data_IF_637911083016
#
_entry.id   IF_637911083016
#
_cell.length_a   1.000
_cell.length_b   1.000
_cell.length_c   1.000
_cell.angle_alpha   90.00
_cell.angle_beta   90.00
_cell.angle_gamma   90.00
#
_symmetry.space_group_name_H-M   'P 1'
#
loop_
_entity.id
_entity.type
_entity.pdbx_description
1 polymer ?
#
# COMPACT_ATOMS: atom_id res chain seq x y z
N UNK A 1 -0.01 -25.25 34.23
CA UNK A 1 -0.15 -25.62 32.72
C UNK A 1 -1.05 -24.96 32.52
N UNK A 2 -0.96 -23.76 31.66
CA UNK A 2 -1.68 -22.63 31.47
C UNK A 2 -2.16 -22.91 30.03
N UNK A 3 -3.91 -23.01 29.97
CA UNK A 3 -4.51 -23.47 28.91
C UNK A 3 -4.65 -21.99 28.26
N UNK A 4 -3.86 -22.83 27.13
CA UNK A 4 -4.33 -22.01 25.31
C UNK A 4 -5.20 -22.05 24.54
N UNK A 5 -6.29 -23.14 25.15
CA UNK A 5 -7.17 -23.74 24.70
C UNK A 5 -8.16 -22.20 24.53
N UNK A 6 -8.82 -21.16 25.27
CA UNK A 6 -9.67 -20.17 24.71
C UNK A 6 -8.98 -19.40 24.00
N UNK A 7 -8.00 -19.43 24.23
CA UNK A 7 -7.53 -18.18 23.37
C UNK A 7 -7.31 -18.19 21.67
N UNK A 8 -6.97 -19.35 21.52
CA UNK A 8 -6.80 -19.92 19.76
C UNK A 8 -8.52 -19.90 19.61
N UNK A 9 -9.26 -20.28 20.49
CA UNK A 9 -10.57 -20.39 20.07
C UNK A 9 -11.51 -18.96 19.77
N UNK A 10 -10.89 -17.87 20.04
CA UNK A 10 -11.17 -16.55 20.04
C UNK A 10 -10.63 -16.39 18.85
N UNK A 11 -9.40 -16.53 18.33
CA UNK A 11 -8.13 -16.08 17.52
C UNK A 11 -8.97 -17.00 15.93
N UNK A 12 -9.29 -17.74 15.72
CA UNK A 12 -10.44 -18.18 14.79
C UNK A 12 -11.35 -17.62 14.69
N UNK A 13 -12.36 -17.44 15.79
CA UNK A 13 -13.51 -16.84 15.63
C UNK A 13 -13.16 -15.51 14.94
N UNK A 14 -12.56 -14.84 15.46
CA UNK A 14 -12.03 -13.40 14.39
C UNK A 14 -11.92 -13.11 13.71
N UNK A 15 -10.73 -14.37 13.05
CA UNK A 15 -10.42 -15.02 11.61
C UNK A 15 -11.34 -14.88 10.65
N UNK A 16 -12.32 -15.79 10.91
CA UNK A 16 -13.31 -16.23 10.35
C UNK A 16 -14.11 -14.76 10.04
N UNK A 17 -14.69 -13.97 11.40
CA UNK A 17 -14.86 -12.50 11.02
C UNK A 17 -14.69 -12.04 9.75
N UNK A 18 -13.41 -11.84 10.24
CA UNK A 18 -12.42 -10.92 9.16
C UNK A 18 -12.46 -11.38 7.57
N UNK A 19 -12.29 -12.44 8.08
CA UNK A 19 -12.45 -13.50 6.09
C UNK A 19 -13.88 -13.16 5.64
N UNK A 20 -15.56 -13.44 6.64
CA UNK A 20 -16.29 -13.03 5.41
C UNK A 20 -16.38 -11.68 5.61
N UNK A 21 -16.53 -10.57 6.21
CA UNK A 21 -16.82 -9.40 6.25
C UNK A 21 -15.38 -8.31 6.46
N UNK A 22 -15.39 -7.63 5.19
CA UNK A 22 -14.00 -6.65 5.20
C UNK A 22 -14.33 -5.56 6.06
N UNK A 23 -15.93 -4.98 5.78
CA UNK A 23 -16.29 -4.09 6.88
C UNK A 23 -15.93 -4.53 8.31
N UNK A 24 -15.71 -5.60 8.54
CA UNK A 24 -15.93 -6.15 10.06
C UNK A 24 -15.29 -4.80 11.58
N UNK A 25 -16.00 -3.99 12.18
CA UNK A 25 -16.08 -2.94 13.05
C UNK A 25 -14.84 -4.01 14.23
N UNK A 26 -14.19 -3.73 14.47
CA UNK A 26 -13.48 -4.44 15.92
C UNK A 26 -14.54 -3.42 17.34
N UNK A 27 -14.81 -4.06 17.94
CA UNK A 27 -15.52 -4.24 18.97
C UNK A 27 -14.80 -3.82 20.47
N UNK A 28 -13.71 -4.24 20.64
CA UNK A 28 -12.46 -4.53 22.06
C UNK A 28 -11.33 -4.24 21.46
N UNK A 29 -10.61 -4.08 22.93
CA UNK A 29 -8.86 -4.08 22.70
C UNK A 29 -8.25 -5.21 22.43
N UNK A 30 -9.18 -6.19 23.17
CA UNK A 30 -8.61 -7.69 22.59
C UNK A 30 -9.08 -8.00 21.14
N UNK A 31 -9.72 -7.92 20.73
CA UNK A 31 -10.19 -7.73 19.07
C UNK A 31 -8.92 -7.14 18.21
N UNK A 32 -8.83 -6.34 18.94
CA UNK A 32 -7.88 -5.34 17.96
C UNK A 32 -6.66 -6.25 18.42
N UNK A 33 -5.67 -6.39 19.18
CA UNK A 33 -5.03 -7.23 19.18
C UNK A 33 -4.61 -8.36 18.63
N UNK A 34 -5.70 -9.25 18.94
CA UNK A 34 -6.22 -10.79 17.99
C UNK A 34 -5.85 -10.29 16.72
N UNK A 35 -6.61 -9.09 15.59
CA UNK A 35 -5.92 -8.64 14.62
C UNK A 35 -5.27 -8.28 13.95
N UNK A 36 -3.98 -7.74 15.02
CA UNK A 36 -2.85 -7.39 14.82
C UNK A 36 -2.10 -8.49 14.67
N UNK A 37 -2.31 -9.30 15.54
CA UNK A 37 -1.56 -10.87 15.94
C UNK A 37 -2.07 -11.96 14.45
N UNK A 38 -3.01 -11.37 13.85
CA UNK A 38 -4.02 -12.20 12.63
C UNK A 38 -2.71 -11.19 11.59
N UNK A 39 -2.12 -10.41 11.62
CA UNK A 39 -1.28 -9.39 10.57
C UNK A 39 -2.26 -8.53 9.80
N UNK A 40 -3.05 -7.56 10.35
CA UNK A 40 -4.09 -6.78 9.87
C UNK A 40 -2.95 -5.70 10.19
N UNK A 41 -3.05 -5.05 9.66
CA UNK A 41 -2.32 -3.41 9.98
C UNK A 41 -3.21 -2.28 8.62
N UNK A 42 -3.40 -1.29 9.05
CA UNK A 42 -4.09 -0.27 8.76
C UNK A 42 -2.75 0.78 8.15
N UNK A 43 -2.80 1.13 7.35
CA UNK A 43 -1.42 2.45 6.41
C UNK A 43 -2.36 3.50 6.72
N UNK A 44 -1.75 4.48 7.62
CA UNK A 44 -2.21 5.71 8.66
C UNK A 44 -2.76 6.56 7.02
N UNK A 45 -1.57 6.96 6.02
CA UNK A 45 -1.16 7.55 5.18
C UNK A 45 -2.28 7.35 3.65
N UNK A 46 -2.41 5.75 3.97
CA UNK A 46 -2.93 5.04 2.81
C UNK A 46 -4.32 4.54 3.08
N UNK A 47 -5.04 4.87 4.07
CA UNK A 47 -6.59 4.19 4.89
C UNK A 47 -7.85 5.34 4.06
N UNK A 48 -8.30 4.44 3.82
CA UNK A 48 -10.18 4.79 3.60
C UNK A 48 -10.51 5.18 5.04
N UNK A 49 -11.71 5.89 4.54
CA UNK A 49 -13.42 5.92 6.00
C UNK A 49 -13.39 4.88 6.12
N UNK A 50 -13.63 3.74 5.35
CA UNK A 50 -13.81 2.47 5.84
C UNK A 50 -12.91 1.33 6.77
N UNK A 51 -11.63 1.75 6.06
CA UNK A 51 -10.38 1.33 7.34
C UNK A 51 -10.47 1.91 8.65
N UNK A 52 -10.54 3.48 8.67
CA UNK A 52 -10.78 3.88 9.93
C UNK A 52 -12.37 3.96 11.11
N UNK A 53 -12.98 3.13 9.77
CA UNK A 53 -14.80 2.54 10.42
C UNK A 53 -14.36 1.55 11.09
N UNK A 54 -13.74 0.59 10.82
CA UNK A 54 -12.90 -0.57 11.31
C UNK A 54 -12.75 -0.55 13.23
N UNK A 55 -11.80 0.74 13.15
CA UNK A 55 -11.65 0.93 14.77
C UNK A 55 -12.32 1.27 16.04
N UNK A 56 -12.41 0.70 16.74
CA UNK A 56 -13.58 1.00 17.73
C UNK A 56 -13.05 2.18 18.24
N UNK A 57 -14.32 3.17 18.94
CA UNK A 57 -14.28 4.49 19.16
C UNK A 57 -14.28 5.48 18.00
N UNK A 58 -13.66 5.83 17.07
CA UNK A 58 -13.35 6.45 15.75
C UNK A 58 -14.65 6.47 14.90
N UNK A 59 -15.09 7.72 14.79
CA UNK A 59 -16.26 8.27 14.06
C UNK A 59 -15.98 8.53 12.54
N UNK A 60 -17.38 8.66 12.00
CA UNK A 60 -17.03 8.74 10.55
C UNK A 60 -16.82 10.24 10.14
N UNK A 61 -17.59 11.04 10.96
CA UNK A 61 -16.45 12.13 11.17
C UNK A 61 -15.30 12.60 11.21
N UNK A 62 -14.53 11.66 12.09
CA UNK A 62 -13.21 11.28 12.01
C UNK A 62 -12.43 11.26 10.94
N UNK A 63 -12.88 9.95 11.09
CA UNK A 63 -11.94 8.75 9.54
C UNK A 63 -12.61 9.75 8.19
N UNK A 64 -13.34 10.58 8.03
CA UNK A 64 -13.45 11.52 6.96
C UNK A 64 -12.46 13.18 7.16
N UNK A 65 -12.02 13.04 8.21
CA UNK A 65 -11.12 14.54 8.84
C UNK A 65 -9.47 13.71 8.56
N UNK A 66 -9.33 12.70 8.78
CA UNK A 66 -8.50 11.90 8.37
C UNK A 66 -7.84 11.63 6.76
N UNK A 67 -8.58 11.11 5.92
CA UNK A 67 -8.64 11.52 4.73
C UNK A 67 -8.37 12.73 4.33
N UNK A 68 -9.52 13.56 4.75
CA UNK A 68 -9.10 14.74 3.70
C UNK A 68 -7.66 15.49 3.93
N UNK A 69 -6.77 15.33 5.32
CA UNK A 69 -5.78 15.38 5.98
C UNK A 69 -4.64 14.84 4.76
N UNK A 70 -4.91 13.67 4.60
CA UNK A 70 -3.81 13.02 4.01
C UNK A 70 -4.12 13.20 2.14
N UNK A 71 -5.18 13.57 1.71
CA UNK A 71 -5.09 13.70 0.43
C UNK A 71 -4.98 15.48 0.04
N UNK A 72 -5.08 15.95 1.29
CA UNK A 72 -4.03 17.53 1.07
C UNK A 72 -3.18 17.36 1.13
N UNK A 73 -2.28 16.36 1.49
CA UNK A 73 -0.56 16.06 1.51
C UNK A 73 -0.02 16.08 2.92
N UNK A 74 -0.69 16.34 3.63
CA UNK A 74 -0.62 16.17 5.46
C UNK A 74 -0.14 14.54 5.22
N UNK A 75 1.27 14.19 5.89
CA UNK A 75 1.55 12.87 6.26
C UNK A 75 1.70 12.80 7.40
N UNK A 76 0.98 11.85 8.36
CA UNK A 76 1.26 11.11 9.53
C UNK A 76 2.38 10.32 10.02
N UNK A 77 3.14 10.48 10.88
CA UNK A 77 3.94 9.61 11.06
C UNK A 77 4.20 8.90 12.59
N UNK A 78 3.13 9.49 13.21
CA UNK A 78 2.95 9.06 14.78
C UNK A 78 1.56 8.83 14.83
N UNK A 79 1.49 8.37 16.01
CA UNK A 79 -0.22 8.09 16.72
C UNK A 79 -0.70 9.75 17.15
N UNK A 80 0.70 10.84 17.97
CA UNK A 80 0.60 12.05 17.76
C UNK A 80 -0.02 12.74 17.19
N UNK A 81 0.46 12.71 16.19
CA UNK A 81 -0.36 13.56 14.40
C UNK A 81 -1.76 13.14 14.50
N UNK A 82 -2.16 11.78 14.91
CA UNK A 82 -3.32 11.54 14.61
C UNK A 82 -4.19 12.37 15.81
N UNK A 83 -3.80 12.28 17.04
CA UNK A 83 -4.29 12.77 17.74
C UNK A 83 -4.55 14.66 17.96
N UNK A 84 -3.53 14.83 17.42
CA UNK A 84 -3.48 16.19 17.45
C UNK A 84 -4.33 16.56 15.98
N UNK A 85 -4.37 16.07 14.96
CA UNK A 85 -5.23 16.79 13.90
C UNK A 85 -6.39 15.99 14.13
N UNK A 86 -6.90 14.91 15.19
CA UNK A 86 -8.38 14.95 15.61
C UNK A 86 -8.80 15.51 16.83
N UNK A 87 -7.75 16.35 17.39
CA UNK A 87 -8.19 17.44 18.70
C UNK A 87 -8.73 15.88 20.03
N UNK A 88 -7.94 14.73 19.68
CA UNK A 88 -8.35 13.91 20.92
C UNK A 88 -7.01 13.47 21.59
N UNK A 89 -7.01 13.24 22.71
CA UNK A 89 -6.70 12.93 23.80
C UNK A 89 -5.64 11.70 23.61
N UNK A 90 -4.64 11.69 23.46
CA UNK A 90 -3.80 10.07 23.20
C UNK A 90 -4.09 8.95 23.34
N UNK A 91 -4.08 8.80 24.60
CA UNK A 91 -4.99 7.49 24.95
C UNK A 91 -5.84 7.01 24.91
N UNK A 92 -7.08 7.68 23.97
CA UNK A 92 -7.91 7.43 23.24
C UNK A 92 -7.63 6.26 22.03
N UNK A 93 -5.87 6.53 21.63
CA UNK A 93 -5.67 6.23 20.30
C UNK A 93 -4.46 5.20 20.64
N UNK A 94 -4.10 5.23 21.76
CA UNK A 94 -3.21 4.31 21.80
C UNK A 94 -3.14 2.85 21.88
N UNK A 95 -4.27 2.55 22.39
CA UNK A 95 -5.06 0.92 22.20
C UNK A 95 -5.08 0.63 20.68
N UNK A 96 -5.17 1.46 19.93
CA UNK A 96 -5.17 1.27 18.20
C UNK A 96 -3.83 1.38 17.95
N UNK A 97 -2.68 1.39 18.34
CA UNK A 97 -1.24 1.55 17.64
C UNK A 97 -1.05 0.04 17.11
N UNK A 98 -1.28 -1.23 17.51
CA UNK A 98 -1.31 -2.08 17.38
C UNK A 98 -1.42 -2.76 16.23
N UNK A 99 -2.26 -1.48 15.51
CA UNK A 99 -3.58 -1.93 13.65
C UNK A 99 -2.25 -0.85 12.85
N UNK A 100 -1.93 0.21 13.51
CA UNK A 100 -1.39 1.56 12.72
C UNK A 100 -0.10 1.10 12.32
N UNK A 101 -0.13 1.25 10.72
CA UNK A 101 0.98 1.28 10.39
C UNK A 101 1.00 2.65 9.76
N UNK A 102 3.12 3.33 10.16
CA UNK A 102 3.13 4.61 9.48
C UNK A 102 3.92 4.63 8.58
N UNK A 103 3.38 3.93 7.32
CA UNK A 103 4.39 4.52 6.07
C UNK A 103 4.62 5.22 5.60
N UNK A 104 5.97 5.89 5.14
CA UNK A 104 5.80 7.12 4.73
C UNK A 104 6.45 6.75 3.60
N UNK A 105 5.28 7.72 2.41
CA UNK A 105 5.25 7.12 0.75
C UNK A 105 6.32 8.88 0.49
N UNK A 106 7.73 8.65 0.32
CA UNK A 106 8.03 9.93 -0.20
C UNK A 106 7.82 9.58 -1.97
N UNK A 107 6.88 10.84 -2.42
CA UNK A 107 6.62 11.38 -3.60
C UNK A 107 7.34 11.59 -4.49
N UNK A 108 9.13 11.43 -4.14
CA UNK A 108 10.58 11.26 -5.02
C UNK A 108 10.82 9.91 -4.46
N UNK A 109 10.08 9.09 -3.70
CA UNK A 109 11.08 7.51 -3.14
C UNK A 109 10.92 6.78 -4.79
N UNK A 110 11.95 6.67 -5.15
CA UNK A 110 12.06 5.36 -5.88
C UNK A 110 11.46 4.12 -5.76
N UNK A 111 11.32 3.67 -4.99
CA UNK A 111 9.43 2.80 -4.21
C UNK A 111 8.44 3.57 -4.94
N UNK A 112 7.99 4.36 -5.36
CA UNK A 112 6.77 5.13 -5.39
C UNK A 112 6.24 5.67 -7.03
N UNK A 113 7.38 4.90 -7.75
CA UNK A 113 7.24 5.24 -9.26
C UNK A 113 5.78 4.76 -9.74
N UNK A 114 4.52 5.37 -9.89
CA UNK A 114 3.59 4.78 -10.83
C UNK A 114 4.22 3.61 -11.73
N UNK A 115 4.21 2.18 -11.56
CA UNK A 115 4.41 1.36 -12.02
C UNK A 115 3.65 1.44 -14.11
N UNK A 116 4.31 1.94 -15.00
CA UNK A 116 4.37 2.42 -16.01
C UNK A 116 4.01 1.52 -17.03
N UNK A 117 2.75 1.18 -17.51
CA UNK A 117 2.59 -0.15 -18.91
C UNK A 117 3.41 -0.06 -19.77
N UNK A 118 4.28 -0.59 -19.86
CA UNK A 118 5.76 -1.11 -21.48
C UNK A 118 4.51 -1.20 -22.29
N UNK A 119 3.33 -1.70 -22.25
CA UNK A 119 2.48 -2.16 -23.79
C UNK A 119 2.05 -0.85 -23.87
N UNK A 120 1.65 0.11 -23.37
CA UNK A 120 0.52 1.25 -23.45
C UNK A 120 1.22 2.57 -23.60
N UNK A 121 2.29 2.57 -23.12
CA UNK A 121 3.08 3.42 -22.69
C UNK A 121 3.86 4.50 -24.05
N UNK A 122 3.76 5.89 -24.08
CA UNK A 122 3.99 7.07 -25.60
C UNK A 122 5.43 6.97 -24.42
N UNK A 123 6.37 7.31 -26.05
CA UNK A 123 7.38 7.67 -25.30
C UNK A 123 8.12 8.62 -24.54
N UNK A 124 7.19 9.79 -24.13
CA UNK A 124 7.25 10.84 -23.46
C UNK A 124 7.23 10.10 -21.82
N UNK A 125 6.54 9.35 -21.67
CA UNK A 125 6.18 8.88 -20.74
C UNK A 125 6.93 7.56 -20.45
N UNK A 126 7.76 6.87 -21.04
CA UNK A 126 9.02 5.91 -21.07
C UNK A 126 10.40 6.81 -20.25
N UNK A 127 10.15 8.12 -21.22
CA UNK A 127 11.55 9.13 -20.46
C UNK A 127 11.29 9.48 -19.04
N UNK A 128 10.27 9.61 -18.96
CA UNK A 128 10.36 9.75 -17.05
C UNK A 128 10.68 8.90 -16.32
N UNK A 129 10.99 7.55 -16.40
CA UNK A 129 12.04 6.88 -15.96
C UNK A 129 13.40 7.00 -16.38
N UNK A 130 14.54 7.28 -15.15
CA UNK A 130 15.46 7.73 -15.03
C UNK A 130 16.78 7.15 -15.93
N UNK A 131 16.65 5.74 -16.17
CA UNK A 131 17.64 5.09 -16.72
C UNK A 131 16.76 4.70 -18.39
N UNK A 132 16.00 5.10 -19.04
CA UNK A 132 15.73 5.04 -20.01
C UNK A 132 15.84 6.51 -21.19
N UNK A 133 16.92 6.27 -22.01
CA UNK A 133 17.36 7.43 -22.77
C UNK A 133 15.99 7.17 -23.88
N UNK A 134 16.15 8.00 -24.96
CA UNK A 134 15.34 8.47 -26.26
C UNK A 134 15.75 7.30 -27.03
N UNK A 135 16.96 6.62 -27.09
CA UNK A 135 17.09 5.69 -28.02
C UNK A 135 16.59 4.23 -27.83
N UNK A 136 16.24 4.22 -25.97
CA UNK A 136 15.79 3.02 -26.03
C UNK A 136 14.66 2.98 -25.97
N UNK A 137 13.57 4.27 -25.30
CA UNK A 137 12.59 4.44 -25.19
C UNK A 137 11.64 4.10 -27.02
N UNK A 138 12.54 4.73 -28.01
CA UNK A 138 12.15 4.54 -29.40
C UNK A 138 11.92 2.86 -29.51
N UNK A 139 13.31 2.14 -29.02
CA UNK A 139 13.68 0.80 -29.35
C UNK A 139 12.12 -0.05 -29.12
N UNK A 140 11.87 0.72 -27.59
CA UNK A 140 11.02 0.02 -26.39
C UNK A 140 9.50 -0.07 -27.77
N UNK A 141 9.16 1.46 -28.10
CA UNK A 141 8.01 1.53 -28.76
C UNK A 141 7.87 0.55 -30.07
N UNK A 142 9.04 0.69 -30.92
CA UNK A 142 9.10 0.11 -32.05
C UNK A 142 8.90 -1.38 -31.79
N UNK A 143 9.58 -2.04 -31.46
CA UNK A 143 9.80 -3.38 -30.68
C UNK A 143 8.32 -4.04 -30.65
N UNK A 144 7.68 -3.10 -30.06
CA UNK A 144 6.10 -3.77 -29.46
C UNK A 144 4.94 -3.40 -30.72
N UNK A 145 5.51 -2.66 -31.54
CA UNK A 145 4.38 -2.80 -32.96
C UNK A 145 5.26 -3.68 -33.73
N UNK A 146 6.26 -4.42 -33.89
CA UNK A 146 6.40 -5.17 -34.73
C UNK A 146 6.43 -6.51 -34.27
N UNK A 147 6.69 -7.02 -32.95
CA UNK A 147 6.48 -8.08 -32.37
C UNK A 147 5.34 -8.27 -31.41
N UNK A 148 4.79 -7.53 -30.83
CA UNK A 148 3.44 -7.32 -30.37
C UNK A 148 3.41 -6.93 -28.92
N UNK A 149 3.17 -7.23 -27.82
CA UNK A 149 3.11 -6.63 -26.18
C UNK A 149 3.71 -7.75 -26.19
N UNK A 150 4.91 -7.14 -25.02
CA UNK A 150 6.10 -8.05 -23.91
C UNK A 150 4.61 -8.78 -22.99
N UNK A 151 5.58 -9.80 -22.96
CA UNK A 151 4.47 -11.02 -22.24
C UNK A 151 5.37 -10.53 -20.42
N UNK A 152 6.29 -10.42 -19.99
CA UNK A 152 6.94 -10.30 -18.91
C UNK A 152 8.07 -9.46 -19.07
N UNK A 153 8.87 -9.01 -17.93
CA UNK A 153 10.34 -8.31 -17.73
C UNK A 153 11.42 -9.31 -18.75
N UNK A 154 11.33 -10.86 -18.63
CA UNK A 154 12.20 -11.56 -19.34
C UNK A 154 11.98 -11.44 -20.99
N UNK A 155 10.65 -11.16 -21.57
CA UNK A 155 10.81 -11.52 -23.06
C UNK A 155 11.01 -9.53 -23.48
N UNK A 156 10.48 -8.76 -22.37
CA UNK A 156 10.92 -7.69 -22.83
C UNK A 156 12.71 -7.49 -23.02
N UNK A 157 13.40 -7.80 -21.70
CA UNK A 157 14.63 -8.72 -21.33
C UNK A 157 15.70 -8.97 -23.11
N UNK A 158 15.15 -10.08 -23.47
CA UNK A 158 15.68 -10.67 -24.40
C UNK A 158 15.66 -10.06 -25.82
N UNK A 159 14.01 -9.60 -26.02
CA UNK A 159 13.42 -8.72 -26.92
C UNK A 159 14.35 -7.71 -27.41
N UNK A 160 14.92 -6.91 -26.30
CA UNK A 160 15.65 -5.59 -26.22
C UNK A 160 17.37 -6.23 -26.15
N UNK A 161 17.53 -6.90 -25.72
CA UNK A 161 18.68 -7.15 -25.42
C UNK A 161 19.34 -6.88 -24.54
N UNK A 162 18.45 -6.06 -23.09
CA UNK A 162 19.05 -5.59 -21.84
C UNK A 162 20.13 -6.08 -21.11
N UNK A 163 21.12 -5.47 -20.44
CA UNK A 163 21.97 -5.96 -19.75
C UNK A 163 20.87 -6.35 -18.42
N UNK A 164 21.39 -7.52 -17.73
CA UNK A 164 20.91 -7.71 -16.43
C UNK A 164 20.81 -6.43 -15.12
N UNK A 165 21.83 -5.88 -15.38
CA UNK A 165 22.01 -4.37 -14.24
C UNK A 165 20.82 -3.07 -14.68
N UNK A 166 20.33 -3.11 -16.01
CA UNK A 166 19.51 -2.36 -16.51
C UNK A 166 17.86 -2.93 -15.94
N UNK A 167 17.51 -3.96 -16.62
CA UNK A 167 16.68 -4.94 -16.31
C UNK A 167 16.63 -4.52 -14.21
N UNK A 168 17.24 -4.83 -13.44
CA UNK A 168 17.20 -5.25 -12.12
C UNK A 168 16.67 -3.27 -11.87
N UNK A 169 17.27 -2.42 -12.40
CA UNK A 169 16.69 -0.96 -11.99
C UNK A 169 15.14 -0.86 -12.63
N UNK A 170 14.65 -1.46 -13.87
CA UNK A 170 14.00 -1.25 -14.88
C UNK A 170 12.63 -1.85 -14.03
N UNK A 171 12.85 -2.70 -13.35
CA UNK A 171 12.08 -3.84 -12.66
C UNK A 171 10.69 -3.18 -11.64
N UNK A 172 11.12 -2.04 -11.56
CA UNK A 172 10.86 -1.25 -10.27
C UNK A 172 9.54 -0.31 -11.00
N UNK A 173 9.83 0.19 -11.80
CA UNK A 173 9.47 1.27 -12.43
C UNK A 173 8.27 0.47 -13.88
N UNK A 174 8.20 -0.82 -13.91
CA UNK A 174 7.65 -1.38 -15.34
C UNK A 174 6.27 -2.42 -14.69
N UNK A 175 5.25 -2.41 -15.69
CA UNK A 175 4.93 -3.57 -15.54
C UNK A 175 3.71 -4.17 -16.93
N UNK A 176 3.70 -5.08 -17.01
CA UNK A 176 3.40 -6.00 -18.49
C UNK A 176 1.60 -6.34 -18.06
N UNK A 177 0.68 -5.81 -18.85
CA UNK A 177 -0.66 -5.73 -18.67
C UNK A 177 -1.54 -5.63 -20.43
#
# INVERSE_FOLDING_TARGET
>A
MISWFPWNLKLQKLRDKLLHDPYYRLQSGEEIYLAAQLGMRIDVNQANVDDWLRLPGLSIHQGRSLVALSRSGVKFYCVEDIAAALSLPIHRLEPLKPLLSFTYYDEHSLLHHQSININTASIETLLEIPTIDMALAEAVVKNRLVGGAYRNLVDFQNRLGLSGDLISKLMYYLHFQ
#
